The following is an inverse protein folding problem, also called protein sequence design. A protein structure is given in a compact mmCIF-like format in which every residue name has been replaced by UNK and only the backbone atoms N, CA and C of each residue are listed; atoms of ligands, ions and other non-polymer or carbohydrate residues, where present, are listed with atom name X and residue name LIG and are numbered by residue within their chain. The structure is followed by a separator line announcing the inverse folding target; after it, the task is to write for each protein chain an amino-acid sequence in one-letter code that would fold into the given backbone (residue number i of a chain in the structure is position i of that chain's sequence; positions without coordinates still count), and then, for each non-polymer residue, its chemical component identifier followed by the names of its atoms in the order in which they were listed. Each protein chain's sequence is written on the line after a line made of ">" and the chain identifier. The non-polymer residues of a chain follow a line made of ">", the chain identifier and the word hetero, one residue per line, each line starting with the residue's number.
data_IF_916610022345
#
_entry.id   IF_916610022345
#
_cell.length_a   1.000
_cell.length_b   1.000
_cell.length_c   1.000
_cell.angle_alpha   90.00
_cell.angle_beta   90.00
_cell.angle_gamma   90.00
#
_symmetry.space_group_name_H-M   'P 1'
#
loop_
_entity.id
_entity.type
_entity.pdbx_description
1 polymer ?
#
# COMPACT_ATOMS: atom_id res chain seq x y z
N UNK A 1 17.52 3.92 13.76
CA UNK A 1 17.35 3.24 12.52
C UNK A 1 17.02 5.22 11.74
N UNK A 2 17.28 5.40 10.31
CA UNK A 2 16.81 6.47 9.96
C UNK A 2 15.56 6.50 9.49
N UNK A 3 14.69 6.87 9.98
CA UNK A 3 13.01 6.91 9.09
C UNK A 3 13.35 7.35 7.62
N UNK A 4 12.55 6.68 6.96
CA UNK A 4 11.90 7.57 5.58
C UNK A 4 11.24 7.71 5.05
N UNK A 5 10.54 8.36 4.13
CA UNK A 5 9.20 8.57 3.90
C UNK A 5 9.43 8.83 2.33
N UNK A 6 7.92 8.81 1.85
CA UNK A 6 8.07 9.42 0.48
C UNK A 6 6.78 10.40 0.25
N UNK A 7 7.39 11.17 -0.30
CA UNK A 7 6.51 12.89 -0.27
C UNK A 7 6.27 13.14 -1.51
N UNK A 8 5.62 13.60 -1.61
CA UNK A 8 4.71 13.92 -3.47
C UNK A 8 5.08 15.97 -3.45
N UNK A 9 5.72 16.38 -4.69
CA UNK A 9 5.89 17.56 -4.72
C UNK A 9 5.39 17.89 -6.27
N UNK A 10 5.60 19.00 -6.19
CA UNK A 10 5.41 19.79 -7.15
C UNK A 10 5.83 19.12 -8.70
N UNK A 11 7.40 19.02 -8.30
CA UNK A 11 8.35 17.90 -8.74
C UNK A 11 8.33 16.39 -9.48
N UNK A 12 7.80 16.43 -8.26
CA UNK A 12 7.53 14.54 -8.53
C UNK A 12 7.71 14.18 -7.15
N UNK A 13 8.09 13.01 -6.83
CA UNK A 13 7.64 11.91 -5.51
C UNK A 13 9.27 12.00 -5.39
N UNK A 14 9.84 12.67 -3.77
CA UNK A 14 11.05 12.31 -3.48
C UNK A 14 10.99 11.55 -2.09
N UNK A 15 11.96 10.84 -1.65
CA UNK A 15 12.61 10.10 -0.62
C UNK A 15 13.11 10.64 -0.18
N UNK A 16 12.47 11.26 1.31
CA UNK A 16 13.01 12.03 2.41
C UNK A 16 13.81 10.92 3.64
N UNK A 17 14.99 11.28 3.84
CA UNK A 17 14.87 10.72 5.22
C UNK A 17 15.08 11.87 6.10
N UNK A 18 14.98 11.65 7.51
CA UNK A 18 14.29 12.07 8.78
C UNK A 18 14.71 11.51 9.98
N UNK A 19 14.96 12.23 11.04
CA UNK A 19 14.79 12.04 12.13
C UNK A 19 13.38 12.46 12.62
N UNK A 20 12.47 12.58 12.47
CA UNK A 20 11.36 13.70 12.89
C UNK A 20 10.13 12.59 13.13
N UNK A 21 9.65 12.58 14.76
CA UNK A 21 9.12 11.59 15.19
C UNK A 21 7.71 12.28 14.69
N UNK A 22 6.40 11.69 14.51
CA UNK A 22 5.04 12.20 14.18
C UNK A 22 4.03 12.29 12.83
N UNK A 23 5.31 12.53 12.31
CA UNK A 23 4.70 12.54 10.14
C UNK A 23 3.74 11.27 10.19
N UNK A 24 2.54 11.70 9.87
CA UNK A 24 1.40 11.21 9.22
C UNK A 24 1.16 10.85 7.86
N UNK A 25 0.81 9.50 7.13
CA UNK A 25 0.01 9.74 6.07
C UNK A 25 -0.48 11.16 5.64
N UNK A 26 -0.30 11.80 4.44
CA UNK A 26 -1.35 12.63 4.27
C UNK A 26 -0.97 13.84 5.22
N UNK A 27 -0.28 14.25 5.69
CA UNK A 27 0.25 15.46 6.17
C UNK A 27 0.82 16.41 5.22
N UNK A 28 0.68 17.88 5.35
CA UNK A 28 1.64 18.67 4.03
C UNK A 28 2.54 19.24 5.36
N UNK A 29 3.75 18.87 4.71
CA UNK A 29 4.86 19.12 4.89
C UNK A 29 5.96 20.48 4.55
N UNK A 30 6.13 21.70 4.96
CA UNK A 30 6.97 22.47 4.71
C UNK A 30 8.31 22.28 5.58
N UNK A 31 9.35 21.72 4.40
CA UNK A 31 10.76 21.69 4.98
C UNK A 31 11.84 21.70 4.26
N UNK A 32 12.90 22.13 4.89
CA UNK A 32 14.14 22.71 4.36
C UNK A 32 14.71 20.70 4.29
N UNK A 33 15.40 21.04 2.57
CA UNK A 33 15.95 19.49 2.73
C UNK A 33 17.09 19.75 1.83
N UNK A 34 18.67 19.13 2.38
CA UNK A 34 19.20 19.05 1.74
C UNK A 34 19.24 17.49 0.74
N UNK A 35 19.99 17.64 -0.68
CA UNK A 35 19.78 17.13 -1.83
C UNK A 35 20.85 15.85 -1.61
N UNK A 36 20.50 14.72 -2.11
CA UNK A 36 21.57 13.47 -1.51
C UNK A 36 21.87 12.31 -3.07
N UNK A 37 23.29 12.38 -3.55
CA UNK A 37 23.07 11.65 -4.31
C UNK A 37 22.58 10.22 -4.42
N UNK A 38 22.41 10.08 -5.87
CA UNK A 38 21.92 8.86 -6.17
C UNK A 38 23.28 8.22 -6.73
N UNK A 39 23.66 7.20 -5.84
CA UNK A 39 25.27 6.49 -6.58
C UNK A 39 24.23 5.55 -7.00
N UNK A 40 25.09 4.58 -8.25
CA UNK A 40 25.35 3.66 -9.30
C UNK A 40 26.59 2.67 -8.52
N UNK A 41 26.11 1.60 -7.77
CA UNK A 41 26.63 0.68 -7.53
C UNK A 41 27.81 0.30 -9.00
N UNK A 42 28.85 -0.12 -8.12
CA UNK A 42 30.43 -0.22 -9.07
C UNK A 42 30.40 -1.82 -9.63
N UNK A 43 29.22 -2.33 -9.00
CA UNK A 43 29.15 -4.24 -8.96
C UNK A 43 27.96 -4.85 -9.62
N UNK A 44 27.69 -5.12 -10.83
CA UNK A 44 26.71 -5.68 -11.58
C UNK A 44 26.30 -6.43 -10.89
N UNK A 45 26.49 -6.71 -10.02
CA UNK A 45 25.50 -8.20 -9.54
C UNK A 45 24.85 -7.37 -8.12
N UNK A 46 24.94 -6.50 -7.14
CA UNK A 46 24.66 -6.08 -5.84
C UNK A 46 23.50 -4.95 -6.65
N UNK A 47 22.37 -5.02 -5.41
CA UNK A 47 21.30 -3.96 -5.72
C UNK A 47 21.80 -2.67 -5.49
N UNK A 48 21.10 -2.12 -6.95
CA UNK A 48 21.15 -1.01 -7.29
C UNK A 48 19.96 -0.04 -6.60
N UNK A 49 19.88 0.90 -5.66
CA UNK A 49 19.01 2.05 -5.12
C UNK A 49 18.84 2.66 -6.32
N UNK A 50 19.72 2.80 -6.97
CA UNK A 50 19.20 4.42 -8.01
C UNK A 50 18.34 3.41 -9.08
N UNK A 51 18.41 2.16 -9.73
CA UNK A 51 17.54 1.78 -10.30
C UNK A 51 16.42 1.24 -10.27
N UNK A 52 16.35 1.50 -8.82
CA UNK A 52 14.84 0.44 -7.77
C UNK A 52 14.00 1.84 -7.81
N UNK A 53 14.83 3.02 -7.17
CA UNK A 53 13.86 4.32 -7.52
C UNK A 53 13.34 5.14 -8.58
N UNK A 54 14.06 4.95 -9.60
CA UNK A 54 13.51 4.99 -10.78
C UNK A 54 12.49 4.76 -11.18
N UNK A 55 12.66 3.07 -10.96
CA UNK A 55 11.79 1.75 -11.47
C UNK A 55 10.17 2.30 -10.88
N UNK A 56 10.39 2.93 -9.87
CA UNK A 56 9.41 3.70 -8.68
C UNK A 56 9.09 4.90 -9.05
N UNK A 57 9.79 5.58 -10.40
CA UNK A 57 9.57 7.16 -10.57
C UNK A 57 9.99 7.98 -9.43
N UNK A 58 11.07 7.41 -8.51
CA UNK A 58 11.40 8.59 -7.44
C UNK A 58 12.56 8.88 -8.27
N UNK A 59 13.29 10.28 -8.83
CA UNK A 59 14.59 10.62 -9.52
C UNK A 59 15.28 11.16 -8.02
N UNK A 60 14.93 11.77 -6.83
CA UNK A 60 15.92 13.09 -6.15
C UNK A 60 15.27 11.63 -4.69
N UNK A 61 16.56 11.66 -3.96
CA UNK A 61 16.36 11.76 -2.49
C UNK A 61 16.87 12.96 -1.46
N UNK A 62 16.50 13.08 -0.38
CA UNK A 62 17.23 14.19 0.11
C UNK A 62 17.12 13.75 1.67
N UNK A 63 17.66 14.62 2.78
CA UNK A 63 17.69 14.62 4.13
C UNK A 63 16.86 16.08 3.82
N UNK A 64 15.96 15.52 5.60
CA UNK A 64 15.37 16.97 6.08
C UNK A 64 16.08 17.75 6.93
N UNK A 65 16.71 18.99 6.74
CA UNK A 65 17.54 19.53 7.87
C UNK A 65 16.83 20.07 9.20
N UNK A 66 15.43 20.66 8.26
CA UNK A 66 14.50 21.57 9.34
C UNK A 66 13.12 21.28 8.96
N UNK A 67 12.14 21.27 9.69
CA UNK A 67 10.91 21.14 9.61
C UNK A 67 10.17 22.61 10.02
N UNK A 68 9.76 23.17 8.82
CA UNK A 68 9.28 24.92 9.10
C UNK A 68 7.70 24.35 9.53
N UNK A 69 6.91 23.76 8.77
CA UNK A 69 5.48 23.22 9.15
C UNK A 69 5.04 22.26 8.57
N UNK A 70 3.84 21.73 9.84
CA UNK A 70 3.11 20.21 9.54
C UNK A 70 2.00 20.87 9.64
N UNK A 71 1.21 20.79 8.46
CA UNK A 71 -0.48 20.64 8.74
C UNK A 71 -0.72 19.15 8.34
N UNK A 72 -1.46 19.24 9.77
CA UNK A 72 -1.96 17.30 9.38
C UNK A 72 -3.51 18.11 8.84
N UNK A 73 -3.75 16.97 7.74
CA UNK A 73 -4.87 16.70 6.82
C UNK A 73 -6.19 15.94 7.38
N UNK A 74 -7.06 16.27 7.44
CA UNK A 74 -8.24 15.35 7.60
C UNK A 74 -8.54 14.30 6.47
N UNK A 75 -7.60 13.09 6.75
CA UNK A 75 -7.82 12.15 5.65
C UNK A 75 -8.88 10.95 6.44
N UNK A 76 -9.04 9.95 5.89
CA UNK A 76 -9.91 9.04 5.53
C UNK A 76 -8.78 7.63 6.30
N UNK A 77 -7.91 7.74 6.08
CA UNK A 77 -6.17 7.12 6.68
C UNK A 77 -6.05 7.40 8.28
N UNK A 78 -6.27 8.71 8.56
CA UNK A 78 -6.08 9.65 10.07
C UNK A 78 -7.48 9.15 10.71
N UNK A 79 -8.52 9.00 9.78
CA UNK A 79 -10.30 8.69 10.56
C UNK A 79 -9.94 7.39 11.11
N UNK A 80 -9.16 6.29 9.88
CA UNK A 80 -9.47 5.18 10.43
C UNK A 80 -8.48 4.77 11.53
N UNK A 81 -7.25 5.49 12.13
CA UNK A 81 -6.48 5.25 12.63
C UNK A 81 -6.82 6.03 13.89
N UNK A 82 -7.52 6.85 14.16
CA UNK A 82 -8.64 6.83 15.26
C UNK A 82 -9.45 6.28 16.20
N UNK A 83 -9.87 5.35 15.29
CA UNK A 83 -10.85 4.02 16.14
C UNK A 83 -9.89 2.61 16.35
N UNK A 84 -9.03 2.93 16.45
CA UNK A 84 -7.42 1.63 16.58
C UNK A 84 -8.24 2.11 17.68
N UNK A 85 -7.20 0.74 18.47
CA UNK A 85 -7.27 -0.04 19.87
C UNK A 85 -5.96 1.22 20.44
N UNK A 86 -6.80 1.38 21.90
CA UNK A 86 -5.43 2.38 22.67
C UNK A 86 -4.07 1.37 23.14
N UNK A 87 -4.37 -0.13 23.38
CA UNK A 87 -3.58 -0.84 23.57
C UNK A 87 -2.78 -0.81 22.25
N UNK A 88 -1.21 -0.69 22.41
CA UNK A 88 -0.23 -0.92 21.69
C UNK A 88 0.09 -1.69 20.52
N UNK A 89 0.30 -2.98 21.30
CA UNK A 89 0.29 -4.36 20.85
C UNK A 89 -0.86 -4.54 19.86
N UNK A 90 -2.54 -4.70 19.97
CA UNK A 90 -3.59 -3.67 19.09
C UNK A 90 -3.12 -3.09 18.23
N UNK A 91 -2.85 -2.12 18.67
CA UNK A 91 -3.22 -0.52 17.59
C UNK A 91 -1.90 -1.01 16.20
N UNK A 92 -1.02 -1.78 16.79
CA UNK A 92 0.34 -1.88 16.06
C UNK A 92 -0.68 -3.09 14.73
N UNK A 93 -1.00 -4.10 14.85
CA UNK A 93 -1.47 -5.10 14.31
C UNK A 93 -2.16 -4.80 13.94
N UNK A 94 -3.20 -3.89 14.34
CA UNK A 94 -4.46 -3.00 13.08
C UNK A 94 -3.88 -2.01 12.09
N UNK A 95 -3.05 -1.74 12.52
CA UNK A 95 -1.92 -0.78 11.68
C UNK A 95 -1.44 -1.57 10.63
N UNK A 96 -0.52 -2.78 10.61
CA UNK A 96 -0.41 -4.06 9.68
C UNK A 96 -1.35 -4.67 9.14
N UNK A 97 -2.57 -4.90 9.45
CA UNK A 97 -3.77 -5.66 8.46
C UNK A 97 -4.75 -4.74 7.93
N UNK A 98 -4.75 -3.55 8.16
CA UNK A 98 -5.50 -2.72 7.53
C UNK A 98 -4.93 -1.40 6.78
N UNK A 99 -3.61 -1.20 7.21
CA UNK A 99 -3.00 -0.16 6.49
C UNK A 99 -1.84 -0.22 6.19
N UNK A 100 -1.66 -1.81 6.31
CA UNK A 100 -0.60 -2.97 5.37
C UNK A 100 1.22 -1.83 6.20
N UNK A 101 1.34 -1.19 7.58
CA UNK A 101 2.04 -0.31 7.83
C UNK A 101 2.55 -1.16 8.74
N UNK A 102 4.46 -1.45 8.75
CA UNK A 102 5.09 -1.68 9.62
C UNK A 102 5.56 -1.31 10.75
N UNK A 103 4.55 -1.50 12.30
CA UNK A 103 5.09 -1.10 13.27
C UNK A 103 6.56 -1.74 13.68
N UNK A 104 7.74 -0.41 14.32
CA UNK A 104 9.12 -1.10 15.19
C UNK A 104 8.87 -2.10 16.32
N UNK A 105 7.60 -1.61 16.57
CA UNK A 105 7.14 -2.71 17.89
C UNK A 105 7.01 -3.90 17.85
N UNK A 106 6.59 -4.56 16.42
CA UNK A 106 6.17 -5.78 16.63
C UNK A 106 7.62 -6.69 15.92
N UNK A 107 8.88 -5.50 15.65
CA UNK A 107 9.96 -6.00 15.31
C UNK A 107 10.21 -8.03 16.03
N UNK A 108 10.20 -7.80 17.17
CA UNK A 108 10.56 -9.70 17.20
C UNK A 108 9.76 -10.31 16.59
N UNK A 109 8.33 -10.32 16.83
CA UNK A 109 7.25 -11.39 16.39
C UNK A 109 7.28 -11.11 15.31
N UNK A 110 7.49 -9.92 14.19
CA UNK A 110 7.98 -9.99 12.33
C UNK A 110 9.37 -10.82 12.31
N UNK A 111 10.11 -10.78 13.05
CA UNK A 111 11.13 -11.45 12.65
C UNK A 111 10.76 -13.12 12.74
N UNK A 112 10.21 -13.59 13.90
CA UNK A 112 9.66 -15.02 13.87
C UNK A 112 8.69 -15.74 12.65
N UNK A 113 8.00 -13.86 12.19
CA UNK A 113 6.79 -14.10 11.08
C UNK A 113 8.20 -14.73 9.48
N UNK A 114 9.13 -14.05 9.55
CA UNK A 114 10.13 -13.79 8.63
C UNK A 114 10.95 -15.19 8.87
N UNK A 115 10.91 -15.96 9.78
CA UNK A 115 11.83 -16.98 9.83
C UNK A 115 10.85 -18.41 9.58
N UNK A 116 9.61 -18.21 10.10
CA UNK A 116 8.81 -18.88 9.72
C UNK A 116 7.92 -18.69 7.92
N UNK A 117 8.44 -18.06 7.46
CA UNK A 117 8.04 -17.70 6.24
C UNK A 117 6.25 -16.96 6.03
N UNK A 118 6.17 -16.98 7.20
CA UNK A 118 4.73 -16.48 6.85
C UNK A 118 3.89 -14.84 6.65
N UNK A 119 4.81 -14.42 6.92
CA UNK A 119 5.57 -12.93 6.32
C UNK A 119 4.54 -12.43 5.00
N UNK A 120 4.34 -13.39 3.74
CA UNK A 120 3.38 -13.05 3.38
C UNK A 120 2.22 -13.31 3.48
N UNK A 121 1.82 -13.60 4.08
CA UNK A 121 0.03 -14.31 4.69
C UNK A 121 -0.42 -12.80 5.86
N UNK A 122 0.59 -12.40 6.09
CA UNK A 122 0.57 -11.27 7.38
C UNK A 122 0.30 -9.53 6.30
N UNK A 123 1.07 -9.55 5.58
CA UNK A 123 1.25 -8.72 4.86
C UNK A 123 -0.16 -8.34 4.17
N UNK A 124 -0.60 -7.19 3.87
CA UNK A 124 -1.95 -6.77 3.10
C UNK A 124 -1.79 -7.05 2.13
N UNK A 125 -2.51 -8.17 1.52
CA UNK A 125 -2.08 -9.12 0.05
C UNK A 125 -2.89 -8.94 -0.74
N UNK A 126 -2.82 -9.33 -2.22
CA UNK A 126 -3.90 -9.63 -2.84
C UNK A 126 -5.00 -10.07 -2.38
N UNK A 127 -4.75 -11.46 -1.98
CA UNK A 127 -5.57 -12.54 -1.27
C UNK A 127 -6.94 -11.46 -0.34
N UNK A 128 -6.39 -10.67 0.58
CA UNK A 128 -7.22 -10.01 1.35
C UNK A 128 -8.38 -9.04 0.91
N UNK A 129 -7.96 -8.82 -0.39
CA UNK A 129 -8.91 -8.41 -1.61
C UNK A 129 -9.90 -8.53 -1.69
N UNK A 130 -9.42 -10.05 -2.62
CA UNK A 130 -10.23 -10.95 -2.73
C UNK A 130 -11.33 -11.63 -1.74
N UNK A 131 -10.54 -11.75 -0.54
CA UNK A 131 -11.58 -12.27 0.39
C UNK A 131 -12.49 -11.13 1.15
N UNK A 132 -12.37 -9.98 0.67
CA UNK A 132 -12.54 -9.03 1.34
C UNK A 132 -14.10 -8.26 -0.18
N UNK A 133 -13.68 -8.25 -1.04
CA UNK A 133 -14.45 -8.28 -1.96
C UNK A 133 -15.78 -9.63 -2.54
N UNK A 134 -15.40 -10.44 -1.94
CA UNK A 134 -16.56 -11.70 -1.70
C UNK A 134 -17.23 -11.66 -0.76
N UNK A 135 -16.89 -11.06 0.44
CA UNK A 135 -17.52 -11.08 1.79
C UNK A 135 -18.62 -9.64 2.08
N UNK A 136 -18.00 -8.84 1.15
CA UNK A 136 -18.58 -7.58 0.94
C UNK A 136 -20.19 -7.25 0.26
N UNK A 137 -19.75 -8.36 -1.40
CA UNK A 137 -20.20 -8.27 -2.30
C UNK A 137 -21.60 -9.71 -1.72
N UNK A 138 -21.30 -10.67 -1.12
CA UNK A 138 -22.21 -11.45 -0.44
C UNK A 138 -23.27 -10.93 -0.04
N UNK A 139 -23.02 -9.98 1.06
CA UNK A 139 -23.75 -9.04 2.54
C UNK A 139 -24.79 -8.40 1.45
N UNK A 140 -23.91 -7.18 0.96
CA UNK A 140 -24.85 -6.78 -0.53
C UNK A 140 -25.78 -7.08 -1.07
N UNK A 141 -25.55 -8.43 -1.65
CA UNK A 141 -26.44 -9.22 -2.33
C UNK A 141 -27.06 -9.43 -1.50
N UNK A 142 -27.37 -9.56 -0.72
CA UNK A 142 -28.59 -9.64 0.45
C UNK A 142 -30.20 -8.90 0.31
N UNK A 143 -29.62 -7.69 0.15
CA UNK A 143 -30.63 -6.29 0.19
C UNK A 143 -30.53 -5.58 -1.02
N UNK A 144 -29.67 -6.05 -1.96
CA UNK A 144 -29.77 -5.27 -3.69
C UNK A 144 -29.28 -6.33 -4.96
N UNK A 145 -30.05 -5.68 -5.87
CA UNK A 145 -29.59 -6.86 -6.85
C UNK A 145 -28.29 -6.77 -7.07
N UNK A 146 -28.00 -8.13 -7.28
CA UNK A 146 -26.52 -8.78 -8.06
C UNK A 146 -25.88 -7.79 -8.34
N UNK A 147 -26.01 -7.19 -9.51
CA UNK A 147 -25.31 -5.78 -10.21
C UNK A 147 -25.20 -4.79 -9.69
N UNK A 148 -25.71 -4.31 -8.78
CA UNK A 148 -25.95 -2.75 -7.91
C UNK A 148 -24.73 -3.49 -6.84
N UNK A 149 -24.77 -4.64 -6.04
CA UNK A 149 -24.21 -5.37 -5.20
C UNK A 149 -22.43 -5.00 -5.76
N UNK A 150 -22.56 -5.90 -6.63
CA UNK A 150 -21.06 -5.99 -7.50
C UNK A 150 -20.25 -4.42 -7.58
N UNK A 151 -21.09 -3.17 -8.24
CA UNK A 151 -20.73 -2.19 -8.49
C UNK A 151 -20.28 -1.25 -7.07
N UNK A 152 -21.31 -1.33 -6.19
CA UNK A 152 -20.86 -0.77 -4.55
C UNK A 152 -19.56 -1.18 -4.49
N UNK A 153 -19.47 -3.10 -4.00
CA UNK A 153 -18.38 -3.62 -3.59
C UNK A 153 -17.22 -3.05 -4.57
N UNK A 154 -17.03 -2.81 -5.40
CA UNK A 154 -16.05 -2.18 -6.62
C UNK A 154 -15.70 -0.84 -6.13
N UNK A 155 -16.46 -0.03 -6.13
CA UNK A 155 -16.28 1.60 -4.93
C UNK A 155 -15.74 1.52 -4.00
N UNK A 156 -16.37 0.71 -2.75
CA UNK A 156 -16.04 0.42 -1.81
C UNK A 156 -14.68 0.56 -1.25
N UNK A 157 -14.23 -0.62 -2.22
CA UNK A 157 -12.89 -1.61 -2.20
C UNK A 157 -11.72 -0.43 -2.95
N UNK A 158 -12.57 0.18 -3.97
CA UNK A 158 -11.95 1.06 -4.86
C UNK A 158 -10.99 2.78 -4.08
N UNK A 159 -12.32 3.13 -2.61
CA UNK A 159 -12.35 4.00 -2.11
C UNK A 159 -11.43 3.66 -0.97
N UNK A 160 -11.06 2.60 -0.24
CA UNK A 160 -10.12 1.88 0.78
C UNK A 160 -8.90 2.18 -0.43
N UNK A 161 -8.73 1.17 -1.24
CA UNK A 161 -7.37 1.31 -1.77
C UNK A 161 -6.63 2.71 -1.98
N UNK A 162 -7.31 3.50 -2.97
CA UNK A 162 -6.62 4.55 -2.93
C UNK A 162 -6.86 6.12 -1.99
N UNK A 163 -7.17 5.17 -0.58
CA UNK A 163 -7.38 5.98 0.80
C UNK A 163 -6.05 5.56 1.91
N UNK A 164 -5.65 4.98 1.39
CA UNK A 164 -4.45 4.47 2.51
C UNK A 164 -3.21 4.38 1.63
N UNK A 165 -1.65 4.05 2.30
CA UNK A 165 -0.93 4.27 1.47
C UNK A 165 -0.25 3.60 0.35
N UNK A 166 0.47 3.59 -0.50
CA UNK A 166 0.15 2.67 -2.31
C UNK A 166 0.92 1.38 -1.42
N UNK A 167 0.57 0.33 -1.85
CA UNK A 167 0.70 -0.92 -1.92
C UNK A 167 0.10 -1.35 -3.59
N UNK A 168 1.57 -1.44 -4.13
CA UNK A 168 1.77 -2.34 -5.78
C UNK A 168 0.61 -3.10 -5.78
N UNK A 169 0.96 -4.36 -4.70
CA UNK A 169 0.37 -5.35 -4.42
C UNK A 169 -1.14 -5.01 -4.47
N UNK A 170 -1.63 -4.06 -3.73
CA UNK A 170 -3.28 -3.86 -3.77
C UNK A 170 -3.76 -3.84 -4.69
N UNK A 171 -3.19 -2.58 -4.94
CA UNK A 171 -3.44 -2.38 -7.05
C UNK A 171 -3.48 -3.31 -7.85
N UNK A 172 -2.50 -3.83 -8.00
CA UNK A 172 -2.40 -5.12 -9.03
C UNK A 172 -3.93 -6.33 -8.89
N UNK A 173 -3.97 -6.31 -7.36
CA UNK A 173 -5.30 -7.25 -7.48
C UNK A 173 -6.59 -6.94 -7.50
N UNK A 174 -6.76 -5.60 -6.90
CA UNK A 174 -7.68 -4.77 -7.45
C UNK A 174 -8.16 -4.54 -9.28
N UNK A 175 -6.91 -4.17 -9.82
CA UNK A 175 -6.78 -4.85 -11.46
C UNK A 175 -7.50 -5.67 -12.10
N UNK A 176 -6.68 -6.54 -11.45
CA UNK A 176 -6.81 -8.01 -11.88
C UNK A 176 -7.97 -8.42 -11.71
N UNK A 177 -8.99 -7.95 -10.41
CA UNK A 177 -10.15 -8.44 -10.22
C UNK A 177 -10.96 -8.23 -11.23
N UNK A 178 -10.87 -6.47 -10.85
CA UNK A 178 -11.81 -5.68 -11.81
C UNK A 178 -11.91 -5.85 -13.57
N UNK A 179 -10.60 -6.78 -14.31
CA UNK A 179 -10.39 -6.94 -14.92
C UNK A 179 -10.86 -8.38 -15.26
N UNK A 180 -11.27 -9.27 -14.64
CA UNK A 180 -11.63 -10.57 -14.28
C UNK A 180 -13.39 -10.36 -14.23
N UNK A 181 -13.63 -9.71 -13.54
CA UNK A 181 -15.10 -9.31 -13.88
C UNK A 181 -16.08 -8.75 -14.83
N UNK A 182 -14.93 -7.54 -15.37
CA UNK A 182 -15.45 -7.36 -17.19
C UNK A 182 -14.96 -8.13 -18.03
N UNK A 183 -13.91 -8.77 -18.12
CA UNK A 183 -14.23 -10.11 -19.00
C UNK A 183 -15.05 -11.18 -18.85
N UNK A 184 -15.01 -11.41 -17.87
CA UNK A 184 -16.29 -12.73 -17.45
C UNK A 184 -17.60 -12.44 -18.48
N UNK A 185 -18.24 -11.04 -18.07
CA UNK A 185 -19.16 -10.45 -19.05
C UNK A 185 -19.11 -10.69 -20.48
N UNK A 186 -18.00 -10.53 -21.00
CA UNK A 186 -17.92 -10.87 -22.69
C UNK A 186 -17.97 -12.31 -22.79
N UNK A 187 -16.76 -13.40 -22.47
CA UNK A 187 -16.25 -14.59 -22.23
C UNK A 187 -17.71 -15.69 -21.40
N UNK A 188 -18.35 -15.94 -21.51
CA UNK A 188 -18.71 -16.36 -20.64
C UNK A 188 -18.47 -18.05 -20.19
N UNK A 189 -17.50 -18.38 -20.54
CA UNK A 189 -16.48 -19.24 -19.99
C UNK A 189 -15.08 -19.32 -19.29
N UNK A 190 -15.00 -17.90 -19.29
CA UNK A 190 -13.57 -17.67 -18.79
C UNK A 190 -13.62 -18.00 -16.89
N UNK A 191 -12.89 -19.32 -17.23
CA UNK A 191 -12.44 -19.79 -16.00
C UNK A 191 -10.82 -19.08 -15.29
N UNK A 192 -11.15 -19.02 -14.18
CA UNK A 192 -10.25 -17.81 -13.43
C UNK A 192 -8.70 -18.35 -13.60
N UNK A 193 -8.80 -19.79 -13.49
CA UNK A 193 -7.25 -20.20 -13.47
C UNK A 193 -6.65 -20.40 -15.10
N UNK A 194 -7.65 -20.02 -16.02
CA UNK A 194 -7.07 -20.11 -17.77
C UNK A 194 -7.11 -18.41 -17.73
N UNK A 195 -7.45 -17.38 -16.90
CA UNK A 195 -7.61 -16.31 -17.36
C UNK A 195 -5.64 -15.42 -16.18
N UNK A 196 -5.54 -16.47 -15.02
CA UNK A 196 -4.59 -16.41 -14.23
C UNK A 196 -3.10 -16.85 -15.11
N UNK A 197 -3.63 -18.06 -15.48
CA UNK A 197 -2.54 -18.34 -16.78
C UNK A 197 -2.00 -17.40 -18.21
N UNK A 198 -3.01 -16.79 -18.44
CA UNK A 198 -2.87 -15.66 -19.62
C UNK A 198 -2.02 -14.29 -18.82
N UNK A 199 -2.66 -13.96 -17.56
CA UNK A 199 -1.84 -12.84 -16.94
C UNK A 199 -0.38 -13.19 -16.85
N UNK A 200 -0.06 -14.48 -16.31
CA UNK A 200 1.18 -14.82 -15.96
C UNK A 200 2.28 -15.12 -16.67
N UNK A 201 1.69 -15.02 -18.56
CA UNK A 201 2.53 -14.68 -19.29
C UNK A 201 2.43 -13.70 -20.22
N UNK A 202 1.93 -12.29 -19.56
CA UNK A 202 2.29 -10.90 -19.27
C UNK A 202 2.99 -10.38 -18.32
N UNK A 203 4.01 -11.05 -17.65
CA UNK A 203 4.55 -11.00 -16.20
C UNK A 203 6.04 -11.39 -16.45
#
# INVERSE_FOLDING_TARGET
>A
AENNCYVKTNAGTVKLYHDLSNIEYGDLLKVEIEPLELYENTNDNAFCEKHYLYGQRIFHKAYVKKLISQQKQPTFYRWLEQRFSSQQDVQDYQRLFILGERSLTIGEDYQLLTDLSLVHMFALSGMHIHILYALIKNVLALFLPRQLAKVLTFMMIGFYIFSIPMLVSLYRAFFILLLYELLKKWFHKLDIFAFLIILSLFY
#
